data_IF_890907080029
#
_entry.id   IF_890907080029
#
_cell.length_a   1.000
_cell.length_b   1.000
_cell.length_c   1.000
_cell.angle_alpha   90.00
_cell.angle_beta   90.00
_cell.angle_gamma   90.00
#
_symmetry.space_group_name_H-M   'P 1'
#
loop_
_entity.id
_entity.type
_entity.pdbx_description
1 polymer ?
#
# COMPACT_ATOMS: atom_id res chain seq x y z
N UNK A 1 8.09 10.76 -2.54
CA UNK A 1 7.43 9.70 -3.79
C UNK A 1 6.90 8.48 -2.08
N UNK A 2 7.15 8.21 -1.37
CA UNK A 2 6.70 6.73 -0.45
C UNK A 2 5.72 7.81 0.30
N UNK A 3 5.74 8.90 0.62
CA UNK A 3 4.44 9.55 1.35
C UNK A 3 3.01 9.55 0.78
N UNK A 4 3.06 9.57 -0.63
CA UNK A 4 1.65 9.60 -1.45
C UNK A 4 1.12 8.22 -1.62
N UNK A 5 2.22 7.20 -1.36
CA UNK A 5 1.79 5.87 -1.26
C UNK A 5 1.36 5.67 0.00
N UNK A 6 1.85 5.75 1.50
CA UNK A 6 1.29 5.70 2.05
C UNK A 6 -0.04 6.37 2.14
N UNK A 7 -0.33 7.60 1.56
CA UNK A 7 -1.48 8.22 2.15
C UNK A 7 -2.65 7.64 1.40
N UNK A 8 -2.42 7.05 -0.23
CA UNK A 8 -3.35 6.54 -0.56
C UNK A 8 -3.66 5.03 0.10
N UNK A 9 -2.58 4.37 0.24
CA UNK A 9 -2.71 2.70 0.85
C UNK A 9 -3.64 2.62 1.97
N UNK A 10 -3.42 3.80 3.06
CA UNK A 10 -3.59 4.05 4.86
C UNK A 10 -4.11 5.16 5.08
N UNK A 11 -5.14 5.55 4.15
CA UNK A 11 -5.70 6.51 3.97
C UNK A 11 -6.43 6.69 5.61
N UNK A 12 -7.13 5.69 6.17
CA UNK A 12 -7.57 5.68 7.37
C UNK A 12 -6.52 4.83 8.84
N UNK A 13 -5.13 4.96 8.31
CA UNK A 13 -4.37 4.23 9.02
C UNK A 13 -3.80 3.12 9.00
N UNK A 14 -2.72 2.89 8.96
CA UNK A 14 -1.75 1.67 8.85
C UNK A 14 -2.53 0.24 9.42
N UNK A 15 -2.58 -0.65 8.34
CA UNK A 15 -2.76 -1.98 8.61
C UNK A 15 -2.59 -3.24 7.66
N UNK A 16 -2.33 -4.18 8.48
CA UNK A 16 -1.32 -5.40 8.11
C UNK A 16 -2.13 -5.84 6.91
N UNK A 17 -1.50 -5.82 5.43
CA UNK A 17 -2.28 -6.13 4.39
C UNK A 17 -2.41 -7.43 4.06
N UNK A 18 -1.86 -8.85 5.07
CA UNK A 18 -2.02 -9.74 5.35
C UNK A 18 -3.12 -10.26 6.16
N UNK A 19 -3.56 -9.73 6.91
CA UNK A 19 -4.50 -10.28 8.09
C UNK A 19 -5.13 -9.65 8.52
N UNK A 20 -5.37 -7.88 7.74
CA UNK A 20 -6.17 -6.86 8.05
C UNK A 20 -6.08 -6.09 9.41
N UNK A 21 -5.22 -6.84 10.48
CA UNK A 21 -5.06 -6.71 11.32
C UNK A 21 -4.34 -4.77 12.10
N UNK A 22 -5.07 -4.08 12.79
CA UNK A 22 -4.41 -2.62 13.15
C UNK A 22 -3.23 -2.46 13.78
N UNK A 23 -3.06 -3.91 14.32
CA UNK A 23 -2.46 -3.68 15.57
C UNK A 23 -0.41 -3.95 15.01
N UNK A 24 -0.57 -2.59 14.62
CA UNK A 24 0.74 -2.43 13.83
C UNK A 24 1.27 -1.47 14.96
N UNK A 25 2.87 -1.98 14.69
CA UNK A 25 3.83 -0.91 15.37
C UNK A 25 5.03 -0.80 14.39
N UNK A 26 6.01 0.28 14.49
CA UNK A 26 6.89 1.29 13.47
C UNK A 26 7.94 0.00 13.80
N UNK A 27 8.98 -0.66 12.46
CA UNK A 27 9.64 -1.28 12.08
C UNK A 27 11.04 -1.06 11.56
N UNK A 28 11.59 0.69 12.51
CA UNK A 28 12.59 1.46 11.43
C UNK A 28 12.15 1.87 10.12
N UNK A 29 12.93 2.36 9.25
CA UNK A 29 13.06 2.80 7.72
C UNK A 29 14.06 2.36 6.87
N UNK A 30 14.01 1.79 5.77
CA UNK A 30 15.12 1.29 4.79
C UNK A 30 15.59 2.87 4.06
N UNK A 31 16.80 3.12 3.91
CA UNK A 31 17.75 3.84 3.09
C UNK A 31 17.10 5.17 2.90
N UNK A 32 15.98 5.84 1.91
CA UNK A 32 15.66 6.85 1.45
C UNK A 32 14.19 7.29 2.23
N UNK A 33 14.29 6.58 3.42
CA UNK A 33 13.06 6.94 3.84
C UNK A 33 11.79 5.85 3.73
N UNK A 34 11.96 4.57 3.52
CA UNK A 34 10.75 3.87 3.28
C UNK A 34 10.30 3.21 4.72
N UNK A 35 9.25 3.48 5.35
CA UNK A 35 8.62 3.17 6.77
C UNK A 35 8.56 1.58 6.68
N UNK A 36 9.13 0.72 7.63
CA UNK A 36 8.35 -0.60 7.67
C UNK A 36 7.74 -0.68 9.10
N UNK A 37 6.85 -1.51 8.80
CA UNK A 37 5.78 -1.98 9.90
C UNK A 37 6.01 -3.40 10.51
N UNK A 38 5.58 -3.44 11.47
CA UNK A 38 5.27 -5.08 11.98
C UNK A 38 4.42 -5.00 12.63
N UNK A 39 3.37 -6.43 11.94
CA UNK A 39 2.39 -6.87 12.36
C UNK A 39 2.15 -7.51 13.50
N UNK A 40 1.67 -7.11 14.76
CA UNK A 40 1.62 -7.56 16.38
C UNK A 40 1.04 -9.26 15.99
N UNK A 41 -0.65 -9.10 15.22
CA UNK A 41 -1.50 -10.46 14.91
C UNK A 41 -0.62 -11.22 14.70
N UNK A 42 -0.26 -11.47 13.09
CA UNK A 42 0.47 -12.19 12.44
C UNK A 42 2.17 -12.30 12.58
N UNK A 43 2.88 -11.33 12.97
CA UNK A 43 4.25 -11.32 13.24
C UNK A 43 4.78 -11.06 12.09
N UNK A 44 4.35 -10.27 10.55
CA UNK A 44 4.95 -10.35 9.60
C UNK A 44 5.38 -9.05 9.61
N UNK A 45 6.98 -8.19 8.98
CA UNK A 45 6.67 -7.24 8.63
C UNK A 45 6.27 -6.84 7.17
N UNK A 46 6.24 -5.59 7.11
CA UNK A 46 5.53 -5.25 5.42
C UNK A 46 5.91 -3.41 5.33
N UNK A 47 6.00 -3.31 4.58
CA UNK A 47 6.11 -1.58 4.25
C UNK A 47 4.95 -1.25 3.00
N UNK A 48 5.26 -0.17 2.14
CA UNK A 48 4.36 0.38 1.04
C UNK A 48 4.53 -0.66 -0.27
N UNK A 49 5.76 -1.39 -0.36
CA UNK A 49 6.07 -2.35 -1.53
C UNK A 49 5.44 -3.79 -1.20
N UNK A 50 4.91 -4.04 -0.08
CA UNK A 50 4.29 -5.25 0.42
C UNK A 50 3.49 -5.69 -0.25
N UNK A 51 3.56 -6.75 -1.62
CA UNK A 51 2.27 -6.63 -2.26
C UNK A 51 2.63 -6.76 -4.13
N UNK A 52 3.53 -5.72 -4.07
CA UNK A 52 4.21 -5.49 -5.60
C UNK A 52 5.86 -6.14 -5.58
N UNK A 53 6.32 -6.75 -4.63
CA UNK A 53 7.94 -6.81 -4.61
C UNK A 53 8.22 -8.03 -6.07
N UNK A 54 7.41 -8.97 -6.37
CA UNK A 54 7.71 -9.27 -8.12
C UNK A 54 7.32 -8.86 -9.06
N UNK A 55 6.40 -7.59 -8.79
CA UNK A 55 6.41 -6.84 -9.90
C UNK A 55 7.61 -6.48 -10.62
N UNK A 56 7.99 -6.21 -12.10
CA UNK A 56 8.60 -5.72 -12.92
C UNK A 56 7.98 -3.85 -12.67
N UNK A 57 6.69 -3.51 -12.46
CA UNK A 57 6.24 -2.75 -12.87
C UNK A 57 6.82 -1.61 -11.76
N UNK A 58 7.09 -0.25 -11.66
CA UNK A 58 7.11 0.30 -10.30
C UNK A 58 5.63 0.55 -9.57
N UNK A 59 5.78 0.93 -8.22
CA UNK A 59 4.43 1.23 -7.66
C UNK A 59 3.86 2.63 -8.38
N UNK A 60 4.51 3.06 -8.92
CA UNK A 60 3.81 4.58 -9.79
C UNK A 60 3.00 3.74 -11.31
N UNK A 61 3.71 2.80 -11.33
CA UNK A 61 3.01 2.34 -12.98
C UNK A 61 1.83 1.98 -12.26
N UNK A 62 1.98 0.76 -11.52
CA UNK A 62 1.02 0.26 -10.89
C UNK A 62 -0.42 1.18 -10.30
N UNK A 63 -0.07 2.13 -9.37
CA UNK A 63 -1.07 3.05 -8.77
C UNK A 63 -1.97 3.71 -10.12
N UNK A 64 -0.90 3.97 -11.06
CA UNK A 64 -1.85 4.82 -12.74
C UNK A 64 -2.76 3.99 -13.07
N UNK A 65 -2.41 2.44 -13.37
CA UNK A 65 -3.21 1.88 -14.16
C UNK A 65 -4.18 1.48 -13.24
N UNK A 66 -4.32 1.18 -12.19
CA UNK A 66 -5.38 1.05 -10.83
C UNK A 66 -6.16 2.28 -10.83
N UNK A 67 -5.69 3.22 -10.79
CA UNK A 67 -6.51 4.83 -10.99
C UNK A 67 -7.37 4.94 -12.20
N UNK A 68 -6.43 4.81 -13.45
CA UNK A 68 -7.05 4.81 -14.92
C UNK A 68 -8.39 3.86 -15.04
N UNK A 69 -7.91 2.42 -14.32
CA UNK A 69 -8.92 1.16 -14.73
C UNK A 69 -10.18 1.95 -13.68
N UNK A 70 -9.91 2.64 -12.20
CA UNK A 70 -11.41 2.50 -11.36
C UNK A 70 -11.91 3.70 -11.98
N UNK A 71 -11.64 5.03 -12.83
CA UNK A 71 -12.28 6.32 -12.94
C UNK A 71 -13.27 5.40 -14.68
N UNK A 72 -12.37 5.28 -15.47
CA UNK A 72 -13.24 4.43 -16.64
C UNK A 72 -14.73 3.84 -16.51
N UNK A 73 -14.47 2.61 -15.40
CA UNK A 73 -15.36 2.13 -14.59
C UNK A 73 -16.45 2.50 -14.23
N UNK A 74 -16.18 3.70 -13.28
CA UNK A 74 -17.13 4.50 -12.75
C UNK A 74 -18.20 5.12 -13.27
N UNK A 75 -17.52 5.54 -14.74
CA UNK A 75 -18.36 5.97 -15.65
C UNK A 75 -19.63 5.29 -16.46
N UNK A 76 -19.52 3.74 -16.33
CA UNK A 76 -20.26 2.70 -16.18
C UNK A 76 -21.72 2.26 -15.52
N UNK A 77 -21.73 3.02 -14.20
CA UNK A 77 -22.69 2.54 -13.46
C UNK A 77 -23.75 3.78 -13.38
N UNK A 78 -23.97 4.71 -14.19
CA UNK A 78 -24.52 5.36 -14.71
C UNK A 78 -25.53 5.33 -15.67
N UNK A 79 -25.27 4.38 -16.52
CA UNK A 79 -25.92 4.38 -18.09
C UNK A 79 -26.47 3.21 -18.02
#
# INVERSE_FOLDING_TARGET
MFEVFWAVRWRGGVYCPRCGSCMVMGHGSYGRGLKRYKCRACGRAFNDKTGFHYSRLSLREWFTLIILFLLRNHDNIHA
#
